data_IF_838575559859
#
_entry.id   IF_838575559859
#
_cell.length_a   1.000
_cell.length_b   1.000
_cell.length_c   1.000
_cell.angle_alpha   90.00
_cell.angle_beta   90.00
_cell.angle_gamma   90.00
#
_symmetry.space_group_name_H-M   'P 1'
#
loop_
_entity.id
_entity.type
_entity.pdbx_description
1 polymer ?
#
# COMPACT_ATOMS: atom_id res chain seq x y z
N UNK A 1 15.91 10.84 -2.44
CA UNK A 1 15.66 9.17 -2.45
C UNK A 1 15.01 9.00 -3.87
N UNK A 2 15.03 7.32 -4.61
CA UNK A 2 14.51 7.01 -5.50
C UNK A 2 12.89 6.91 -4.64
N UNK A 3 12.13 6.98 -5.69
CA UNK A 3 10.40 6.90 -4.71
C UNK A 3 10.26 5.55 -5.21
N UNK A 4 10.34 5.17 -4.28
CA UNK A 4 9.27 3.22 -4.35
C UNK A 4 8.26 3.30 -4.90
N UNK A 5 8.50 2.60 -6.29
CA UNK A 5 7.08 2.27 -7.04
C UNK A 5 6.27 1.04 -6.57
N UNK A 6 5.07 1.32 -6.70
CA UNK A 6 3.75 0.45 -6.24
C UNK A 6 4.01 -0.67 -6.83
N UNK A 7 4.16 -1.67 -5.88
CA UNK A 7 4.25 -3.49 -6.23
C UNK A 7 3.68 -4.06 -6.89
N UNK A 8 2.34 -3.07 -7.18
CA UNK A 8 0.99 -4.18 -7.75
C UNK A 8 0.90 -3.48 -9.51
N UNK A 9 1.33 -2.59 -9.41
CA UNK A 9 0.92 -2.03 -10.77
C UNK A 9 2.12 -1.27 -11.12
N UNK A 10 3.41 -0.78 -10.29
CA UNK A 10 4.90 -0.59 -10.94
C UNK A 10 4.70 0.74 -12.31
N UNK A 11 3.35 1.35 -11.75
CA UNK A 11 3.59 3.03 -12.52
C UNK A 11 3.06 3.60 -11.54
N UNK A 12 2.71 3.39 -10.60
CA UNK A 12 2.51 4.62 -9.62
C UNK A 12 3.43 5.10 -8.39
N UNK A 13 3.71 5.98 -7.98
CA UNK A 13 4.63 5.87 -6.42
C UNK A 13 3.81 5.30 -5.60
N UNK A 14 4.81 4.34 -4.40
CA UNK A 14 4.11 3.30 -3.57
C UNK A 14 3.90 4.95 -2.16
N UNK A 15 2.48 5.41 -2.33
CA UNK A 15 2.45 6.48 -1.38
C UNK A 15 1.06 5.95 -0.41
N UNK A 16 0.99 4.52 0.16
CA UNK A 16 0.23 4.58 0.71
C UNK A 16 0.56 2.92 1.93
N UNK A 17 0.52 2.88 2.98
CA UNK A 17 0.84 2.19 4.35
C UNK A 17 -0.39 1.12 4.38
N UNK A 18 -0.33 -0.44 4.72
CA UNK A 18 -1.14 -1.10 5.56
C UNK A 18 -1.24 -0.77 7.00
N UNK A 19 -2.03 -0.40 7.23
CA UNK A 19 -2.06 -1.02 8.92
C UNK A 19 -2.82 -2.28 9.04
N UNK A 20 -2.27 -2.74 10.30
CA UNK A 20 -1.58 -2.33 11.29
C UNK A 20 0.05 -2.88 10.92
N UNK A 21 0.12 -3.44 9.68
CA UNK A 21 1.52 -4.06 9.53
C UNK A 21 2.53 -2.93 9.30
N UNK A 22 2.17 -1.39 8.66
CA UNK A 22 3.15 -0.70 8.77
C UNK A 22 4.41 -0.61 7.34
N UNK A 23 4.04 -1.34 6.27
CA UNK A 23 4.47 -1.14 4.88
C UNK A 23 3.91 -0.37 4.22
N UNK A 24 4.96 0.55 3.41
CA UNK A 24 4.56 1.47 2.67
C UNK A 24 4.54 0.43 1.28
N UNK A 25 3.23 -0.49 0.92
CA UNK A 25 3.18 -1.34 -0.18
C UNK A 25 2.79 -0.82 -1.59
N UNK A 26 1.74 0.29 -2.12
CA UNK A 26 1.68 0.59 -2.85
C UNK A 26 0.74 1.90 -3.20
N UNK A 27 0.33 2.65 -4.31
CA UNK A 27 -0.53 3.40 -4.63
C UNK A 27 -1.77 3.11 -4.09
N UNK A 28 -1.99 4.35 -3.53
CA UNK A 28 -3.83 4.24 -2.75
C UNK A 28 -5.07 3.49 -3.86
N UNK A 29 -4.88 3.79 -5.36
CA UNK A 29 -5.71 2.97 -6.49
C UNK A 29 -5.29 1.23 -5.62
N UNK A 30 -4.43 0.79 -5.74
CA UNK A 30 -4.07 -0.39 -5.81
C UNK A 30 -4.30 -0.92 -4.37
N UNK A 31 -3.79 -0.21 -3.02
CA UNK A 31 -4.47 -0.79 -2.13
C UNK A 31 -5.78 -1.22 -1.60
N UNK A 32 -6.74 0.20 -2.26
CA UNK A 32 -8.09 0.22 -1.74
C UNK A 32 -8.85 -0.96 -2.76
N UNK A 33 -8.14 -1.28 -3.75
CA UNK A 33 -8.84 -2.59 -4.54
C UNK A 33 -8.64 -3.67 -3.44
N UNK A 34 -6.78 -3.59 -2.65
CA UNK A 34 -7.04 -5.15 -1.78
C UNK A 34 -8.37 -5.07 -0.69
N UNK A 35 -8.12 -3.73 -0.20
CA UNK A 35 -9.39 -3.69 1.16
C UNK A 35 -10.26 -4.01 0.73
N UNK A 36 -10.97 -3.77 -0.20
CA UNK A 36 -12.02 -3.76 -0.84
C UNK A 36 -12.50 -5.36 -0.94
N UNK A 37 -11.70 -5.63 -1.30
CA UNK A 37 -11.35 -7.84 -1.77
C UNK A 37 -10.92 -7.99 -0.49
N UNK A 38 -10.90 -7.37 0.61
CA UNK A 38 -10.43 -8.22 2.19
C UNK A 38 -9.00 -9.29 1.69
N UNK A 39 -8.30 -8.81 0.99
CA UNK A 39 -6.84 -8.83 0.98
C UNK A 39 -6.37 -8.62 1.63
N UNK A 40 -5.04 -9.47 2.19
CA UNK A 40 -3.77 -8.97 2.80
C UNK A 40 -2.89 -8.16 2.38
N UNK A 41 -1.95 -7.60 2.85
CA UNK A 41 -0.75 -6.46 2.89
C UNK A 41 0.22 -7.61 1.29
N UNK A 42 0.42 -7.07 0.34
CA UNK A 42 0.92 -7.54 -0.64
C UNK A 42 2.51 -7.90 -0.08
N UNK A 43 2.96 -7.03 0.72
CA UNK A 43 4.11 -7.45 1.36
C UNK A 43 4.71 -8.32 2.03
N UNK A 44 3.50 -8.58 3.39
CA UNK A 44 3.56 -9.45 4.58
C UNK A 44 2.36 -10.51 4.71
N UNK A 45 1.61 -10.42 4.13
CA UNK A 45 0.20 -10.98 3.76
C UNK A 45 -0.98 -10.95 4.74
N UNK A 46 -0.57 -10.04 6.13
CA UNK A 46 -1.27 -9.57 7.09
C UNK A 46 -2.49 -8.62 6.85
N UNK A 47 -3.19 -8.91 7.34
CA UNK A 47 -4.94 -8.21 7.10
C UNK A 47 -4.74 -6.99 7.36
N UNK A 48 -5.43 -5.95 6.27
CA UNK A 48 -5.33 -4.76 6.35
C UNK A 48 -6.92 -4.26 6.87
N UNK A 49 -6.33 -3.79 7.72
CA UNK A 49 -7.79 -3.21 8.35
C UNK A 49 -7.94 -1.67 7.84
N UNK A 50 -7.55 -1.15 7.57
CA UNK A 50 -7.17 0.13 6.58
C UNK A 50 -6.11 0.58 5.88
N UNK A 51 -6.16 1.32 5.22
CA UNK A 51 -5.09 2.00 4.37
C UNK A 51 -4.97 3.98 4.57
N UNK A 52 -3.06 3.87 4.66
CA UNK A 52 -3.39 5.36 4.75
C UNK A 52 -2.14 6.02 3.75
N UNK A 53 -2.53 7.22 3.03
CA UNK A 53 -1.51 7.58 2.79
C UNK A 53 -1.20 8.74 3.16
N UNK A 54 0.60 8.71 2.86
CA UNK A 54 1.65 9.24 3.54
C UNK A 54 2.17 10.63 2.23
N UNK A 55 2.59 11.70 2.98
CA UNK A 55 3.25 12.90 2.36
C UNK A 55 4.56 13.09 2.80
N UNK A 56 5.65 12.48 2.38
CA UNK A 56 6.64 12.88 2.72
C UNK A 56 6.73 14.48 3.06
N UNK A 57 7.57 14.80 4.06
CA UNK A 57 8.17 15.91 4.61
C UNK A 57 9.41 16.47 3.96
#
# INVERSE_FOLDING_TARGET
>A
LSPSFCVICIDNCADTVCVPCGHLAGCMACLRELERKKMGCPVCRARIERILKIYPT
#
